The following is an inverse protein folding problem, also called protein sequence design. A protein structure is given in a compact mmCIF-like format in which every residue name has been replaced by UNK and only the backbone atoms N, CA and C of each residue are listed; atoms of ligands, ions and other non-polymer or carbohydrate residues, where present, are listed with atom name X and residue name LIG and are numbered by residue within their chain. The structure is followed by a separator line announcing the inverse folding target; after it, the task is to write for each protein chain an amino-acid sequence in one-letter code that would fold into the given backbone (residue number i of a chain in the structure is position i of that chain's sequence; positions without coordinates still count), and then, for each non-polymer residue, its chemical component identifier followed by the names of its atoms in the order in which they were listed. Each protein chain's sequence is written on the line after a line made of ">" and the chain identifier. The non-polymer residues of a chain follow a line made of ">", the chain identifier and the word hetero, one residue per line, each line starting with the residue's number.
data_IF_021878437235
#
_entry.id   IF_021878437235
#
_cell.length_a   1.000
_cell.length_b   1.000
_cell.length_c   1.000
_cell.angle_alpha   90.00
_cell.angle_beta   90.00
_cell.angle_gamma   90.00
#
_symmetry.space_group_name_H-M   'P 1'
#
loop_
_entity.id
_entity.type
_entity.pdbx_description
1 polymer ?
2 water ?
#
# COMPACT_ATOMS: atom_id res chain seq x y z
N UNK A 2 -16.92 -2.45 -7.43
CA UNK A 2 -17.33 -2.02 -6.10
C UNK A 2 -18.78 -2.42 -5.82
N UNK A 3 -19.04 -3.73 -5.75
CA UNK A 3 -20.40 -4.22 -5.55
C UNK A 3 -20.67 -4.50 -4.07
N UNK A 4 -19.91 -5.40 -3.46
CA UNK A 4 -20.03 -5.61 -2.03
C UNK A 4 -19.18 -4.60 -1.26
N UNK A 5 -19.55 -4.38 -0.01
CA UNK A 5 -18.80 -3.50 0.86
C UNK A 5 -17.49 -4.13 1.29
N UNK A 6 -16.53 -3.29 1.68
CA UNK A 6 -15.22 -3.84 2.08
C UNK A 6 -15.31 -4.59 3.40
N UNK A 7 -14.56 -5.69 3.49
CA UNK A 7 -14.54 -6.51 4.70
C UNK A 7 -13.20 -7.22 4.83
N UNK A 8 -12.66 -7.21 6.04
CA UNK A 8 -11.39 -7.85 6.35
C UNK A 8 -11.46 -8.42 7.76
N UNK A 9 -10.91 -9.61 7.95
CA UNK A 9 -10.82 -10.20 9.27
C UNK A 9 -9.36 -10.47 9.61
N UNK A 10 -8.92 -9.99 10.75
CA UNK A 10 -7.58 -10.25 11.25
C UNK A 10 -7.66 -11.35 12.29
N UNK A 11 -6.75 -12.32 12.22
CA UNK A 11 -6.72 -13.42 13.18
C UNK A 11 -5.41 -13.39 13.95
N UNK A 12 -5.46 -13.87 15.19
CA UNK A 12 -4.29 -13.87 16.04
C UNK A 12 -3.31 -14.97 15.66
N UNK A 13 -3.81 -16.10 15.17
CA UNK A 13 -2.99 -17.24 14.84
C UNK A 13 -3.01 -17.51 13.32
N UNK A 14 -2.00 -18.25 12.87
CA UNK A 14 -1.91 -18.61 11.46
C UNK A 14 -3.16 -19.38 11.02
N UNK A 15 -3.43 -19.31 9.72
CA UNK A 15 -4.46 -20.13 9.06
C UNK A 15 -5.84 -19.82 9.61
N UNK A 16 -6.05 -18.57 10.01
CA UNK A 16 -7.40 -18.07 10.27
C UNK A 16 -8.00 -18.76 11.48
N UNK A 17 -7.17 -18.94 12.51
CA UNK A 17 -7.54 -19.58 13.77
C UNK A 17 -7.32 -18.61 14.93
N UNK A 18 -7.89 -18.98 16.08
CA UNK A 18 -7.76 -18.17 17.26
C UNK A 18 -8.72 -16.99 17.24
N UNK A 19 -8.40 -16.06 18.14
CA UNK A 19 -9.20 -14.85 18.28
C UNK A 19 -9.06 -13.97 17.04
N UNK A 20 -10.16 -13.35 16.63
CA UNK A 20 -10.20 -12.62 15.38
C UNK A 20 -10.97 -11.32 15.56
N UNK A 21 -10.71 -10.39 14.65
CA UNK A 21 -11.39 -9.10 14.66
C UNK A 21 -11.93 -8.87 13.26
N UNK A 22 -13.25 -8.79 13.14
CA UNK A 22 -13.87 -8.56 11.84
C UNK A 22 -14.02 -7.06 11.69
N UNK A 23 -13.65 -6.56 10.52
CA UNK A 23 -13.58 -5.13 10.35
C UNK A 23 -14.14 -4.74 9.00
N UNK A 24 -15.08 -3.80 8.99
CA UNK A 24 -15.73 -3.34 7.77
C UNK A 24 -15.65 -1.82 7.63
N UNK A 25 -14.86 -1.14 8.47
CA UNK A 25 -14.57 0.27 8.35
C UNK A 25 -13.20 0.53 8.95
N UNK A 26 -12.64 1.72 8.68
CA UNK A 26 -11.35 2.09 9.25
C UNK A 26 -11.33 1.83 10.75
N UNK A 27 -10.23 1.25 11.24
CA UNK A 27 -10.08 0.95 12.66
C UNK A 27 -8.73 1.49 13.11
N UNK A 28 -8.69 2.46 14.02
CA UNK A 28 -7.41 3.07 14.40
C UNK A 28 -6.66 2.37 15.53
N UNK A 29 -7.24 1.36 16.18
CA UNK A 29 -6.54 0.67 17.25
C UNK A 29 -7.14 -0.73 17.41
N UNK A 30 -6.34 -1.76 17.08
CA UNK A 30 -6.73 -3.16 17.23
C UNK A 30 -6.50 -3.69 18.63
N UNK A 31 -5.65 -3.02 19.42
CA UNK A 31 -4.95 -3.74 20.48
C UNK A 31 -5.87 -4.11 21.65
N UNK A 32 -7.05 -3.50 21.76
CA UNK A 32 -8.07 -4.01 22.68
C UNK A 32 -8.67 -5.31 22.19
N UNK A 33 -8.47 -5.65 20.93
CA UNK A 33 -9.06 -6.81 20.27
C UNK A 33 -8.06 -7.93 20.09
N UNK A 34 -6.90 -7.64 19.50
CA UNK A 34 -5.90 -8.64 19.16
C UNK A 34 -4.53 -8.27 19.69
N UNK A 35 -3.82 -9.26 20.22
CA UNK A 35 -2.46 -9.05 20.71
C UNK A 35 -1.42 -9.13 19.60
N UNK A 36 -1.79 -9.71 18.46
CA UNK A 36 -0.89 -10.04 17.36
C UNK A 36 -1.77 -10.35 16.16
N UNK A 37 -1.15 -10.42 14.99
CA UNK A 37 -1.90 -10.79 13.78
C UNK A 37 -1.07 -11.75 12.96
N UNK A 38 -1.52 -12.99 12.83
CA UNK A 38 -0.75 -13.98 12.09
C UNK A 38 -1.44 -14.47 10.85
N UNK A 39 -2.64 -13.99 10.54
CA UNK A 39 -3.30 -14.33 9.29
C UNK A 39 -4.47 -13.36 9.08
N UNK A 40 -4.87 -13.22 7.82
CA UNK A 40 -5.84 -12.20 7.42
C UNK A 40 -6.66 -12.73 6.25
N UNK A 41 -7.94 -12.40 6.23
CA UNK A 41 -8.80 -12.70 5.09
C UNK A 41 -9.44 -11.41 4.63
N UNK A 42 -9.21 -11.06 3.38
CA UNK A 42 -9.80 -9.89 2.75
C UNK A 42 -10.95 -10.38 1.89
N UNK A 43 -12.19 -10.14 2.31
CA UNK A 43 -13.34 -10.59 1.54
C UNK A 43 -13.79 -9.58 0.51
N UNK A 44 -13.65 -8.30 0.80
CA UNK A 44 -14.02 -7.26 -0.14
C UNK A 44 -13.18 -6.02 0.10
N UNK A 45 -12.90 -5.30 -0.99
CA UNK A 45 -12.14 -4.07 -0.92
C UNK A 45 -10.64 -4.30 -0.91
N UNK A 46 -9.90 -3.21 -0.99
CA UNK A 46 -8.47 -3.22 -0.76
C UNK A 46 -8.20 -2.42 0.50
N UNK A 47 -7.27 -2.91 1.32
CA UNK A 47 -7.00 -2.33 2.61
C UNK A 47 -5.52 -2.06 2.75
N UNK A 48 -5.19 -1.14 3.66
CA UNK A 48 -3.83 -0.95 4.11
C UNK A 48 -3.81 -1.10 5.62
N UNK A 49 -2.91 -1.94 6.11
CA UNK A 49 -2.75 -2.20 7.52
C UNK A 49 -1.44 -1.59 7.99
N UNK A 50 -1.42 -1.17 9.25
CA UNK A 50 -0.27 -0.51 9.81
C UNK A 50 0.23 -1.25 11.02
N UNK A 51 1.54 -1.19 11.20
CA UNK A 51 2.22 -1.94 12.24
C UNK A 51 1.73 -1.52 13.62
N UNK A 52 1.45 -0.24 13.80
CA UNK A 52 1.06 0.33 15.09
C UNK A 52 -0.31 0.99 15.00
N UNK A 53 -0.94 1.28 16.14
CA UNK A 53 -2.22 2.01 16.11
C UNK A 53 -2.11 3.37 15.45
N UNK A 54 -3.27 3.91 15.09
CA UNK A 54 -3.39 5.25 14.51
C UNK A 54 -2.56 5.41 13.24
N UNK A 55 -2.38 4.32 12.48
CA UNK A 55 -1.87 4.40 11.11
C UNK A 55 -0.41 4.82 11.06
N UNK A 56 0.41 4.29 11.96
CA UNK A 56 1.82 4.61 11.96
C UNK A 56 2.66 3.33 12.00
N UNK A 57 3.94 3.50 11.71
CA UNK A 57 4.79 2.38 11.42
C UNK A 57 4.64 1.97 9.97
N UNK A 58 5.14 0.78 9.67
CA UNK A 58 5.11 0.31 8.30
C UNK A 58 3.68 0.06 7.84
N UNK A 59 3.46 0.25 6.54
CA UNK A 59 2.17 0.02 5.91
C UNK A 59 2.26 -1.21 5.02
N UNK A 60 1.17 -1.97 4.96
CA UNK A 60 1.08 -3.16 4.10
C UNK A 60 -0.24 -3.16 3.36
N UNK A 61 -0.18 -3.18 2.02
CA UNK A 61 -1.40 -3.30 1.22
C UNK A 61 -1.97 -4.71 1.32
N UNK A 62 -3.30 -4.79 1.41
CA UNK A 62 -3.99 -6.08 1.52
C UNK A 62 -5.12 -6.09 0.50
N UNK A 63 -5.03 -6.95 -0.50
CA UNK A 63 -6.08 -7.06 -1.50
C UNK A 63 -6.91 -8.29 -1.22
N UNK A 64 -7.98 -8.45 -2.01
CA UNK A 64 -8.88 -9.58 -1.88
C UNK A 64 -8.12 -10.90 -1.87
N UNK A 65 -8.48 -11.80 -0.92
CA UNK A 65 -7.91 -13.12 -0.82
C UNK A 65 -7.52 -13.44 0.61
N UNK A 66 -6.75 -14.52 0.76
CA UNK A 66 -6.39 -15.09 2.07
C UNK A 66 -4.89 -15.02 2.29
N UNK A 67 -4.49 -14.63 3.49
CA UNK A 67 -3.08 -14.46 3.86
C UNK A 67 -2.86 -15.37 5.05
N UNK A 68 -2.43 -16.63 4.83
CA UNK A 68 -2.37 -17.60 5.94
C UNK A 68 -1.24 -17.35 6.94
N UNK A 69 -0.23 -16.54 6.61
CA UNK A 69 0.75 -16.09 7.59
C UNK A 69 1.23 -14.70 7.19
N UNK A 70 1.93 -14.02 8.11
CA UNK A 70 2.31 -12.63 7.88
C UNK A 70 3.30 -12.47 6.72
N UNK A 71 3.99 -13.53 6.32
CA UNK A 71 4.89 -13.44 5.17
C UNK A 71 4.12 -13.15 3.89
N UNK A 72 2.85 -13.52 3.82
CA UNK A 72 2.07 -13.30 2.61
C UNK A 72 1.84 -11.82 2.33
N UNK A 73 1.80 -10.97 3.36
CA UNK A 73 1.73 -9.53 3.12
C UNK A 73 3.08 -8.86 3.32
N UNK A 74 4.13 -9.66 3.50
CA UNK A 74 5.50 -9.19 3.67
C UNK A 74 5.66 -8.35 4.93
N UNK A 75 4.94 -8.73 5.98
CA UNK A 75 5.18 -8.13 7.28
C UNK A 75 6.59 -8.43 7.76
N UNK A 76 7.14 -7.49 8.53
CA UNK A 76 8.35 -7.71 9.31
C UNK A 76 8.15 -8.74 10.41
N UNK A 77 6.91 -8.94 10.87
CA UNK A 77 6.55 -9.73 12.03
C UNK A 77 5.03 -9.72 12.15
N UNK A 78 4.49 -10.16 13.29
CA UNK A 78 3.05 -10.35 13.45
C UNK A 78 2.37 -9.22 14.21
N UNK A 79 2.83 -8.00 14.04
CA UNK A 79 2.29 -6.85 14.77
C UNK A 79 1.58 -5.93 13.78
N UNK A 80 0.28 -5.76 13.99
CA UNK A 80 -0.51 -4.77 13.29
C UNK A 80 -1.34 -4.06 14.33
N UNK A 81 -1.60 -2.77 14.09
CA UNK A 81 -2.31 -1.97 15.07
C UNK A 81 -3.53 -1.28 14.53
N UNK A 82 -3.58 -1.05 13.22
CA UNK A 82 -4.69 -0.33 12.63
C UNK A 82 -4.79 -0.69 11.16
N UNK A 83 -5.86 -0.23 10.52
CA UNK A 83 -6.07 -0.51 9.11
C UNK A 83 -7.07 0.50 8.56
N UNK A 84 -6.94 0.78 7.26
CA UNK A 84 -7.90 1.63 6.56
C UNK A 84 -8.32 0.96 5.27
N UNK A 85 -9.57 1.17 4.90
CA UNK A 85 -10.06 0.74 3.61
C UNK A 85 -9.60 1.73 2.55
N UNK A 86 -9.09 1.22 1.44
CA UNK A 86 -8.65 2.06 0.35
C UNK A 86 -9.86 2.43 -0.48
N UNK A 87 -10.05 3.74 -0.68
CA UNK A 87 -11.16 4.24 -1.49
C UNK A 87 -10.68 4.41 -2.93
N UNK A 88 -11.34 3.71 -3.84
CA UNK A 88 -10.98 3.70 -5.26
C UNK A 88 -11.91 4.68 -5.99
N UNK A 89 -11.40 5.75 -6.57
CA UNK A 89 -12.26 6.64 -7.34
C UNK A 89 -12.78 5.93 -8.58
N UNK A 90 -13.93 6.38 -9.06
CA UNK A 90 -14.51 5.78 -10.26
C UNK A 90 -14.14 6.61 -11.48
N UNK A 91 -14.20 5.95 -12.65
CA UNK A 91 -13.94 6.63 -13.90
C UNK A 91 -12.68 6.18 -14.60
N UNK A 92 -11.81 7.13 -14.94
CA UNK A 92 -10.58 6.80 -15.63
C UNK A 92 -9.69 5.91 -14.77
N UNK A 93 -9.09 4.90 -15.41
CA UNK A 93 -8.16 4.02 -14.73
C UNK A 93 -6.89 4.78 -14.31
N UNK A 94 -5.99 4.07 -13.65
CA UNK A 94 -4.83 4.72 -13.05
C UNK A 94 -3.93 5.36 -14.09
N UNK A 95 -3.40 6.54 -13.74
CA UNK A 95 -2.43 7.26 -14.55
C UNK A 95 -1.46 7.96 -13.61
N UNK A 96 -0.16 7.64 -13.71
CA UNK A 96 0.84 8.16 -12.78
C UNK A 96 2.07 8.64 -13.53
N UNK A 97 2.69 9.71 -13.02
CA UNK A 97 3.95 10.28 -13.53
C UNK A 97 4.94 10.35 -12.39
N UNK A 98 6.16 9.85 -12.60
CA UNK A 98 7.22 9.94 -11.62
C UNK A 98 8.37 10.72 -12.20
N UNK A 99 9.07 11.45 -11.35
CA UNK A 99 10.02 12.45 -11.76
C UNK A 99 11.36 12.18 -11.12
N UNK A 100 12.42 12.34 -11.91
CA UNK A 100 13.77 12.08 -11.45
C UNK A 100 14.26 13.15 -10.48
N UNK A 101 13.69 14.35 -10.50
CA UNK A 101 14.06 15.34 -9.50
C UNK A 101 12.82 15.92 -8.84
N UNK A 102 13.05 16.80 -7.86
CA UNK A 102 11.95 17.35 -7.09
C UNK A 102 11.06 18.29 -7.90
N UNK A 103 9.86 18.51 -7.37
CA UNK A 103 8.92 19.49 -7.90
C UNK A 103 8.66 19.28 -9.39
N UNK A 104 8.43 18.03 -9.76
CA UNK A 104 8.09 17.63 -11.13
C UNK A 104 9.16 18.09 -12.14
N UNK A 105 10.42 18.09 -11.71
CA UNK A 105 11.51 18.49 -12.58
C UNK A 105 12.31 17.30 -13.09
N UNK A 106 13.26 17.61 -13.97
CA UNK A 106 14.08 16.57 -14.57
C UNK A 106 13.24 15.64 -15.45
N UNK A 107 13.80 14.46 -15.69
CA UNK A 107 13.14 13.46 -16.52
C UNK A 107 11.87 12.94 -15.87
N UNK A 108 10.86 12.65 -16.70
CA UNK A 108 9.58 12.16 -16.23
C UNK A 108 9.28 10.80 -16.87
N UNK A 109 8.69 9.90 -16.09
CA UNK A 109 8.29 8.61 -16.59
C UNK A 109 6.82 8.40 -16.26
N UNK A 110 6.06 7.94 -17.26
CA UNK A 110 4.60 7.90 -17.25
C UNK A 110 4.14 6.45 -17.32
N UNK A 111 3.07 6.12 -16.58
CA UNK A 111 2.55 4.75 -16.62
C UNK A 111 1.05 4.73 -16.37
N UNK A 112 0.42 3.70 -16.93
CA UNK A 112 -0.96 3.36 -16.68
C UNK A 112 -1.12 1.92 -16.20
N UNK A 113 -0.02 1.19 -16.03
CA UNK A 113 0.01 -0.19 -15.56
C UNK A 113 1.06 -0.32 -14.47
N UNK A 114 1.03 -1.45 -13.77
CA UNK A 114 2.07 -1.77 -12.80
C UNK A 114 3.44 -1.66 -13.45
N UNK A 115 4.42 -1.24 -12.66
CA UNK A 115 5.83 -1.24 -13.08
C UNK A 115 6.65 -2.00 -12.06
N UNK A 116 7.22 -3.15 -12.42
CA UNK A 116 8.01 -3.91 -11.44
C UNK A 116 9.44 -3.42 -11.27
N UNK A 117 9.96 -2.61 -12.19
CA UNK A 117 11.30 -2.04 -12.01
C UNK A 117 11.37 -0.68 -12.70
N UNK A 118 11.47 0.38 -11.92
CA UNK A 118 11.59 1.70 -12.50
C UNK A 118 12.91 1.83 -13.26
N UNK A 119 13.99 1.38 -12.64
CA UNK A 119 15.31 1.44 -13.28
C UNK A 119 15.29 0.77 -14.65
N UNK A 120 14.67 -0.42 -14.74
CA UNK A 120 14.64 -1.12 -16.02
C UNK A 120 13.93 -0.32 -17.09
N UNK A 121 12.81 0.30 -16.72
CA UNK A 121 11.93 0.90 -17.71
C UNK A 121 12.36 2.32 -18.10
N UNK A 122 12.86 3.13 -17.16
CA UNK A 122 13.19 4.50 -17.46
C UNK A 122 14.56 4.92 -16.95
N UNK A 123 15.27 4.03 -16.26
CA UNK A 123 16.64 4.25 -15.77
C UNK A 123 16.71 5.27 -14.62
N UNK A 124 15.60 5.57 -13.94
CA UNK A 124 15.72 6.37 -12.73
C UNK A 124 16.18 5.46 -11.60
N UNK A 125 17.10 5.98 -10.81
CA UNK A 125 17.57 5.29 -9.61
C UNK A 125 16.73 5.63 -8.38
N UNK A 126 16.08 6.79 -8.38
CA UNK A 126 15.29 7.29 -7.27
C UNK A 126 14.09 8.02 -7.86
N UNK A 127 13.12 8.32 -7.01
CA UNK A 127 11.99 9.15 -7.41
C UNK A 127 11.87 10.30 -6.41
N UNK A 128 11.80 11.52 -6.93
CA UNK A 128 11.75 12.69 -6.08
C UNK A 128 10.46 13.47 -6.20
N UNK A 129 9.57 13.09 -7.11
CA UNK A 129 8.27 13.75 -7.17
C UNK A 129 7.34 12.86 -7.97
N UNK A 130 6.04 13.10 -7.80
CA UNK A 130 5.08 12.24 -8.46
C UNK A 130 3.75 12.97 -8.64
N UNK A 131 3.15 12.81 -9.80
CA UNK A 131 1.77 13.21 -10.04
C UNK A 131 0.93 11.97 -10.28
N UNK A 132 -0.04 11.71 -9.40
CA UNK A 132 -1.07 10.71 -9.67
C UNK A 132 -2.23 11.44 -10.33
N UNK A 133 -2.33 11.30 -11.66
CA UNK A 133 -3.40 11.98 -12.42
C UNK A 133 -4.75 11.32 -12.22
N UNK A 134 -4.78 9.98 -12.18
CA UNK A 134 -6.03 9.25 -11.96
C UNK A 134 -5.71 8.00 -11.15
N UNK A 135 -6.69 7.57 -10.35
CA UNK A 135 -6.60 6.31 -9.64
C UNK A 135 -5.85 6.46 -8.33
N UNK A 136 -5.30 5.34 -7.86
CA UNK A 136 -4.58 5.31 -6.59
C UNK A 136 -3.53 4.23 -6.69
N UNK A 137 -2.34 4.51 -6.16
CA UNK A 137 -1.17 3.66 -6.39
C UNK A 137 -0.44 3.39 -5.08
N UNK A 138 0.33 2.30 -5.08
CA UNK A 138 1.23 1.96 -3.98
C UNK A 138 2.66 2.02 -4.49
N UNK A 139 3.49 2.85 -3.85
CA UNK A 139 4.91 2.88 -4.12
C UNK A 139 5.60 1.80 -3.30
N UNK A 140 6.59 1.13 -3.91
CA UNK A 140 7.45 0.19 -3.21
C UNK A 140 8.90 0.67 -3.27
N UNK A 141 9.58 0.59 -2.12
CA UNK A 141 10.98 1.01 -2.03
C UNK A 141 11.87 0.26 -3.00
N UNK A 142 11.59 -1.02 -3.23
CA UNK A 142 12.46 -1.90 -3.99
C UNK A 142 11.76 -2.43 -5.24
N UNK A 143 12.52 -2.87 -6.25
CA UNK A 143 11.88 -3.44 -7.44
C UNK A 143 11.11 -4.70 -7.08
N UNK A 144 10.09 -4.99 -7.89
CA UNK A 144 9.30 -6.22 -7.80
C UNK A 144 8.39 -6.25 -6.58
N UNK A 145 7.92 -5.09 -6.12
CA UNK A 145 6.81 -5.02 -5.17
C UNK A 145 7.21 -5.54 -3.80
N UNK A 146 8.32 -5.02 -3.28
CA UNK A 146 8.84 -5.40 -1.98
C UNK A 146 9.44 -4.14 -1.36
N UNK A 147 9.84 -4.26 -0.10
CA UNK A 147 10.34 -3.09 0.61
C UNK A 147 9.23 -2.23 1.14
N UNK A 148 9.60 -1.06 1.67
CA UNK A 148 8.63 -0.15 2.27
C UNK A 148 7.55 0.26 1.26
N UNK A 149 6.32 0.35 1.75
CA UNK A 149 5.16 0.70 0.93
C UNK A 149 4.62 2.10 1.29
N UNK A 150 4.15 2.81 0.26
CA UNK A 150 3.56 4.13 0.45
C UNK A 150 2.31 4.24 -0.43
N UNK A 151 1.29 4.92 0.08
CA UNK A 151 0.01 5.00 -0.59
C UNK A 151 -0.11 6.38 -1.22
N UNK A 152 -0.35 6.44 -2.53
CA UNK A 152 -0.43 7.69 -3.27
C UNK A 152 -1.80 7.78 -3.93
N UNK A 153 -2.78 8.39 -3.27
CA UNK A 153 -4.01 8.78 -3.97
C UNK A 153 -3.75 9.86 -5.00
N UNK A 154 -4.77 10.08 -5.83
CA UNK A 154 -4.75 11.16 -6.82
C UNK A 154 -4.30 12.47 -6.19
N UNK A 155 -3.32 13.10 -6.81
CA UNK A 155 -2.74 14.31 -6.25
C UNK A 155 -1.33 14.52 -6.76
N UNK A 156 -0.66 15.51 -6.14
CA UNK A 156 0.68 15.94 -6.49
C UNK A 156 1.60 15.81 -5.28
N UNK A 157 2.81 15.33 -5.52
CA UNK A 157 3.78 15.07 -4.45
C UNK A 157 5.10 15.72 -4.86
N UNK A 158 5.37 16.91 -4.32
CA UNK A 158 6.53 17.71 -4.74
C UNK A 158 7.85 17.11 -4.27
N UNK A 159 7.84 16.28 -3.24
CA UNK A 159 9.05 15.61 -2.77
C UNK A 159 8.64 14.41 -1.93
N UNK A 160 9.56 13.45 -1.71
CA UNK A 160 9.12 12.16 -1.15
C UNK A 160 8.45 12.26 0.22
N UNK A 161 8.69 13.32 0.98
CA UNK A 161 8.08 13.38 2.29
C UNK A 161 6.56 13.44 2.18
N UNK A 162 6.06 13.90 1.03
CA UNK A 162 4.63 14.04 0.81
C UNK A 162 3.92 12.71 0.52
N UNK A 163 4.64 11.64 0.18
CA UNK A 163 4.04 10.31 0.26
C UNK A 163 4.58 9.53 1.46
N UNK A 164 5.15 10.24 2.44
CA UNK A 164 5.50 9.65 3.70
C UNK A 164 6.87 9.03 3.74
N UNK A 165 7.75 9.33 2.80
CA UNK A 165 9.04 8.67 2.74
C UNK A 165 10.13 9.64 3.19
N UNK A 166 11.15 9.08 3.85
CA UNK A 166 12.32 9.88 4.25
C UNK A 166 13.49 9.73 3.29
N UNK A 167 13.40 8.86 2.29
CA UNK A 167 14.38 8.71 1.22
C UNK A 167 13.64 8.71 -0.12
N UNK A 168 14.34 8.96 -1.22
CA UNK A 168 13.68 8.92 -2.53
C UNK A 168 13.67 7.53 -3.12
N UNK A 169 13.89 6.50 -2.30
CA UNK A 169 13.93 5.13 -2.80
C UNK A 169 12.52 4.69 -3.21
N UNK A 170 12.32 4.53 -4.52
CA UNK A 170 11.11 3.98 -5.11
C UNK A 170 11.57 3.21 -6.33
N UNK A 171 11.23 1.94 -6.42
CA UNK A 171 11.67 1.19 -7.60
C UNK A 171 10.58 0.34 -8.23
N UNK A 172 9.37 0.32 -7.68
CA UNK A 172 8.25 -0.31 -8.35
C UNK A 172 6.95 0.23 -7.78
N UNK A 173 5.87 0.08 -8.53
CA UNK A 173 4.58 0.57 -8.07
C UNK A 173 3.47 -0.24 -8.70
N UNK A 174 2.32 -0.21 -8.04
CA UNK A 174 1.13 -0.94 -8.46
C UNK A 174 -0.09 -0.04 -8.34
N UNK A 175 -0.97 -0.08 -9.32
CA UNK A 175 -2.26 0.58 -9.16
C UNK A 175 -3.22 -0.29 -8.36
N UNK A 176 -4.14 0.36 -7.68
CA UNK A 176 -5.19 -0.32 -6.93
C UNK A 176 -6.50 -0.01 -7.65
N UNK A 177 -7.02 -1.00 -8.39
CA UNK A 177 -8.25 -0.82 -9.15
C UNK A 177 -9.48 -1.31 -8.42
N UNK A 178 -9.32 -2.21 -7.46
CA UNK A 178 -10.39 -2.56 -6.53
C UNK A 178 -9.76 -3.23 -5.32
#
# INVERSE_FOLDING_TARGET
>A
MSRAGPKVTFYEDKNFLGRRYECDADCPDFHTYLNRCNSIRVEGGTWVAYERPNYSGNMYVLRRGEYPDYHHWMGLNDRLGSCKAVHIPSGAQGHIQVFEKGDFGGQMFEATEDCPSILEECHFREVHACRVLEGIWVFYEHPNYRGRQYLLPKGEYRQPVEWGAVTPAVQSFRSIAE
#
